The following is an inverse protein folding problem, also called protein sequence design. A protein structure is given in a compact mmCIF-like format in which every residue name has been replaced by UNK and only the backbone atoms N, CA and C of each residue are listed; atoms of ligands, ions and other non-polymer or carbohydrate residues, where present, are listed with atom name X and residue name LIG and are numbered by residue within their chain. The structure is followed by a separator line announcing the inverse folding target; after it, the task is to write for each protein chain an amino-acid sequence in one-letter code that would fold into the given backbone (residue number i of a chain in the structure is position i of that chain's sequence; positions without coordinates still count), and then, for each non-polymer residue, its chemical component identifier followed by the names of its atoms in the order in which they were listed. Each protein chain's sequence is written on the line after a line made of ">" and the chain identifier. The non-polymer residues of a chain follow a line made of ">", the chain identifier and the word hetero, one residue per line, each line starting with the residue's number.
data_IF_122680949873
#
_entry.id   IF_122680949873
#
_cell.length_a   1.000
_cell.length_b   1.000
_cell.length_c   1.000
_cell.angle_alpha   90.00
_cell.angle_beta   90.00
_cell.angle_gamma   90.00
#
_symmetry.space_group_name_H-M   'P 1'
#
loop_
_entity.id
_entity.type
_entity.pdbx_description
1 polymer ?
#
# COMPACT_ATOMS: atom_id res chain seq x y z
N UNK A 1 10.76 -16.24 9.44
CA UNK A 1 9.58 -15.00 9.43
C UNK A 1 9.86 -14.09 8.75
N UNK A 2 9.95 -13.05 8.22
CA UNK A 2 10.49 -12.13 7.85
C UNK A 2 10.93 -10.95 8.77
N UNK A 3 12.21 -10.28 9.04
CA UNK A 3 12.68 -9.33 9.77
C UNK A 3 12.09 -8.28 9.63
N UNK A 4 12.40 -8.08 11.57
CA UNK A 4 11.87 -6.58 11.64
C UNK A 4 12.34 -5.21 10.51
N UNK A 5 13.62 -5.59 10.36
CA UNK A 5 14.10 -4.49 9.40
C UNK A 5 13.58 -5.06 8.01
N UNK A 6 13.14 -6.04 7.52
CA UNK A 6 12.49 -6.09 6.66
C UNK A 6 11.18 -5.89 6.10
N UNK A 7 10.37 -5.84 7.36
CA UNK A 7 9.14 -5.72 7.20
C UNK A 7 9.02 -3.84 6.78
N UNK A 8 10.14 -2.97 7.54
CA UNK A 8 10.42 -1.94 7.85
C UNK A 8 10.16 -1.57 6.30
N UNK A 9 11.18 -2.01 5.82
CA UNK A 9 11.86 -1.46 4.12
C UNK A 9 10.70 -1.74 3.60
N UNK A 10 10.20 -3.27 3.29
CA UNK A 10 8.67 -3.05 2.30
C UNK A 10 7.86 -1.96 2.79
N UNK A 11 7.46 -1.50 3.81
CA UNK A 11 6.66 -0.15 4.26
C UNK A 11 6.82 1.14 3.82
N UNK A 12 8.46 1.47 3.93
CA UNK A 12 8.94 2.70 2.97
C UNK A 12 8.90 2.51 1.70
N UNK A 13 9.26 1.13 1.16
CA UNK A 13 8.81 1.25 -0.26
C UNK A 13 7.58 1.25 -0.91
N UNK A 14 6.61 0.68 -0.23
CA UNK A 14 5.37 0.68 -0.16
C UNK A 14 5.00 2.80 -0.23
N UNK A 15 5.26 3.28 0.96
CA UNK A 15 5.18 4.62 0.64
C UNK A 15 6.12 5.49 0.05
N UNK A 16 7.10 4.55 -0.34
CA UNK A 16 7.31 5.50 -2.07
C UNK A 16 6.90 5.81 -3.12
N UNK A 17 6.85 4.25 -3.42
CA UNK A 17 5.46 4.24 -4.76
C UNK A 17 4.27 4.91 -4.36
N UNK A 18 3.99 5.11 -3.50
CA UNK A 18 2.49 5.99 -3.61
C UNK A 18 3.10 7.32 -3.50
N UNK A 19 3.98 7.54 -3.12
CA UNK A 19 4.30 9.48 -3.65
C UNK A 19 4.32 9.38 -5.57
N UNK A 20 4.64 8.59 -6.09
CA UNK A 20 5.09 8.56 -7.17
C UNK A 20 3.87 8.44 -7.90
N UNK A 21 2.81 7.35 -7.25
CA UNK A 21 1.23 7.24 -7.65
C UNK A 21 0.54 8.55 -8.03
N UNK A 22 0.58 9.25 -6.79
CA UNK A 22 0.06 10.67 -6.80
C UNK A 22 0.52 11.49 -8.02
N UNK A 23 2.02 11.63 -7.86
CA UNK A 23 2.17 12.93 -8.74
C UNK A 23 1.49 12.53 -10.05
N UNK A 24 1.65 11.08 -10.43
CA UNK A 24 1.62 10.82 -11.74
C UNK A 24 -0.39 10.71 -12.11
N UNK A 25 -0.76 10.81 -11.25
CA UNK A 25 -2.44 11.50 -11.23
C UNK A 25 -2.67 12.64 -11.72
N UNK A 26 -1.77 13.48 -10.86
CA UNK A 26 -1.98 14.95 -11.17
C UNK A 26 -1.21 15.57 -12.71
N UNK A 27 -0.35 14.87 -13.38
CA UNK A 27 0.14 14.66 -14.77
C UNK A 27 -0.84 14.05 -15.85
N UNK A 28 -1.96 14.03 -15.01
CA UNK A 28 -3.06 13.46 -16.03
C UNK A 28 -3.60 14.32 -17.15
N UNK A 29 -3.79 14.46 -18.25
CA UNK A 29 -4.56 15.42 -19.50
C UNK A 29 -5.88 15.53 -18.85
N UNK A 30 -6.44 16.70 -18.61
CA UNK A 30 -7.60 16.87 -18.28
C UNK A 30 -8.71 16.24 -19.20
N UNK A 31 -9.70 15.85 -18.92
CA UNK A 31 -11.05 15.15 -19.58
C UNK A 31 -11.94 15.59 -20.72
N UNK A 32 -11.23 17.31 -20.42
CA UNK A 32 -11.84 17.92 -21.16
C UNK A 32 -11.80 18.17 -22.94
N UNK A 33 -9.99 17.91 -23.17
CA UNK A 33 -9.34 18.25 -24.04
C UNK A 33 -9.35 16.69 -24.96
N UNK A 34 -9.19 17.17 -26.57
CA UNK A 34 -9.31 15.57 -27.26
C UNK A 34 -8.15 15.43 -27.38
N UNK A 35 -8.17 14.16 -26.93
CA UNK A 35 -6.56 13.52 -27.17
C UNK A 35 -6.54 12.30 -28.13
N UNK A 36 -5.28 12.62 -28.59
CA UNK A 36 -4.83 11.48 -29.52
C UNK A 36 -4.62 10.26 -29.34
N UNK A 37 -4.50 9.23 -29.81
CA UNK A 37 -4.94 7.79 -29.78
C UNK A 37 -3.71 7.28 -28.99
N UNK A 38 -2.52 7.58 -29.20
CA UNK A 38 -1.57 7.29 -28.69
C UNK A 38 -1.58 8.12 -27.32
N UNK A 39 -2.07 9.15 -27.06
CA UNK A 39 -2.18 9.77 -25.34
C UNK A 39 -3.19 9.45 -25.16
N UNK A 40 -4.13 8.63 -25.34
CA UNK A 40 -4.86 7.93 -24.85
C UNK A 40 -4.67 6.36 -24.17
N UNK A 41 -3.69 5.84 -24.77
CA UNK A 41 -2.88 4.75 -24.84
C UNK A 41 -2.16 4.99 -23.31
N UNK A 42 -1.58 6.39 -23.65
CA UNK A 42 -0.17 6.05 -22.11
C UNK A 42 -0.82 6.78 -21.18
N UNK A 43 -2.59 7.54 -21.34
CA UNK A 43 -3.33 7.32 -19.70
C UNK A 43 -3.97 6.29 -19.64
N UNK A 44 -4.37 5.07 -20.55
CA UNK A 44 -5.06 4.05 -19.76
C UNK A 44 -3.63 2.89 -19.16
N UNK A 45 -2.28 3.39 -19.66
CA UNK A 45 -1.51 2.48 -18.95
C UNK A 45 -1.37 3.12 -17.60
N UNK A 46 -1.03 4.73 -17.56
CA UNK A 46 -0.57 5.48 -16.00
C UNK A 46 -2.01 4.95 -15.05
N UNK A 47 -3.62 5.19 -15.43
CA UNK A 47 -4.24 4.53 -14.79
C UNK A 47 -4.12 3.01 -14.79
N UNK A 48 -3.74 2.26 -15.34
CA UNK A 48 -3.93 1.11 -14.99
C UNK A 48 -2.73 0.75 -13.86
N UNK A 49 -1.39 1.57 -13.96
CA UNK A 49 -0.40 1.17 -12.87
C UNK A 49 -1.16 1.90 -11.71
N UNK A 50 -1.41 2.72 -11.69
CA UNK A 50 -2.23 3.63 -9.97
C UNK A 50 -3.13 2.31 -9.91
N UNK A 51 -4.01 1.58 -10.50
CA UNK A 51 -5.03 0.85 -9.57
C UNK A 51 -4.35 -0.41 -9.31
N UNK A 52 -3.27 -0.95 -10.07
CA UNK A 52 -2.25 -1.97 -9.52
C UNK A 52 -1.40 -1.49 -8.16
N UNK A 53 -0.71 -0.53 -7.94
CA UNK A 53 -0.18 -0.16 -7.00
C UNK A 53 -1.11 0.31 -5.95
N UNK A 54 -2.87 0.61 -6.47
CA UNK A 54 -3.85 1.09 -5.20
C UNK A 54 -4.09 -0.68 -4.05
N UNK A 55 -4.11 -1.35 -5.35
CA UNK A 55 -4.75 -2.80 -5.10
C UNK A 55 -3.08 -3.40 -4.13
N UNK A 56 -2.43 -3.41 -4.35
CA UNK A 56 -1.17 -3.76 -3.47
C UNK A 56 -1.04 -3.30 -2.71
N UNK A 57 -1.36 -1.53 -2.29
CA UNK A 57 -1.04 -1.36 -1.44
C UNK A 57 -2.37 -1.19 -0.32
N UNK A 58 -3.73 -1.98 -0.68
CA UNK A 58 -4.40 -2.29 0.23
C UNK A 58 -4.49 -3.67 0.65
N UNK A 59 -3.42 -4.45 0.15
CA UNK A 59 -3.24 -6.07 0.69
C UNK A 59 -2.05 -5.88 1.72
N UNK A 60 -1.25 -4.95 1.38
CA UNK A 60 -0.04 -3.80 2.83
C UNK A 60 -0.83 -3.56 3.93
N UNK A 61 -2.03 -3.09 3.97
CA UNK A 61 -2.68 -2.61 4.71
C UNK A 61 -3.56 -3.96 5.39
N UNK A 62 -3.97 -4.30 4.89
CA UNK A 62 -5.17 -5.53 5.73
C UNK A 62 -4.04 -6.54 6.54
N UNK A 63 -2.72 -6.77 5.64
CA UNK A 63 -1.83 -7.87 5.96
C UNK A 63 -1.15 -6.68 7.92
N UNK A 64 -1.28 -5.21 7.66
CA UNK A 64 -0.98 -4.63 8.63
C UNK A 64 -1.51 -4.56 9.95
N UNK A 65 -2.80 -4.71 9.46
CA UNK A 65 -4.05 -5.25 10.12
C UNK A 65 -4.03 -5.90 10.86
N UNK A 66 -4.28 -7.30 10.41
CA UNK A 66 -3.91 -8.54 10.42
C UNK A 66 -3.14 -8.67 11.62
N UNK A 67 -1.50 -8.34 11.65
CA UNK A 67 -0.74 -8.55 12.02
C UNK A 67 -0.76 -7.62 13.33
N UNK A 68 -1.61 -6.51 13.38
CA UNK A 68 -1.85 -5.63 14.83
C UNK A 68 -2.68 -6.13 15.77
N UNK A 69 -3.55 -6.50 15.30
CA UNK A 69 -4.60 -7.82 15.69
C UNK A 69 -3.83 -8.89 16.44
N UNK A 70 -2.99 -9.77 16.08
CA UNK A 70 -2.06 -10.47 16.47
C UNK A 70 -1.47 -10.20 17.44
N UNK A 71 -0.91 -9.28 17.16
CA UNK A 71 0.36 -8.50 18.49
C UNK A 71 -0.92 -8.17 19.88
N UNK A 72 -1.87 -7.61 19.32
CA UNK A 72 -2.83 -7.45 20.26
C UNK A 72 -2.96 -8.82 21.62
N UNK A 73 -3.83 -9.71 20.62
CA UNK A 73 -4.16 -11.00 21.31
C UNK A 73 -2.57 -11.62 21.96
N UNK A 74 -1.63 -11.98 21.21
CA UNK A 74 -0.30 -12.05 21.89
C UNK A 74 -0.17 -11.39 23.17
N UNK A 75 -0.15 -10.06 23.28
CA UNK A 75 0.24 -8.76 24.33
C UNK A 75 -1.02 -9.38 25.71
N UNK A 76 -1.83 -9.37 25.05
CA UNK A 76 -3.26 -9.98 26.47
C UNK A 76 -2.86 -11.63 26.90
N UNK A 77 -2.46 -12.37 26.12
CA UNK A 77 -1.97 -13.84 26.13
C UNK A 77 -1.20 -13.80 27.63
N UNK A 78 0.00 -13.18 27.26
CA UNK A 78 1.10 -12.66 28.17
C UNK A 78 0.82 -12.43 29.29
N UNK A 79 -0.03 -10.88 29.12
CA UNK A 79 -0.13 -10.47 30.53
C UNK A 79 -1.48 -11.79 31.19
N UNK A 80 -2.02 -12.44 30.93
CA UNK A 80 -2.72 -12.99 31.12
C UNK A 80 -1.50 -14.40 32.22
N UNK A 81 -0.68 -14.75 31.48
CA UNK A 81 0.23 -15.53 32.13
C UNK A 81 1.14 -15.01 33.48
N UNK A 82 1.26 -13.55 33.02
CA UNK A 82 2.30 -12.70 34.40
C UNK A 82 1.16 -12.66 35.26
N UNK A 83 0.08 -12.67 35.05
CA UNK A 83 -0.91 -12.42 36.29
C UNK A 83 -1.49 -13.78 37.00
N UNK A 84 -1.12 -14.65 36.64
CA UNK A 84 -1.39 -16.06 37.13
C UNK A 84 -0.19 -17.15 37.57
N UNK A 85 0.98 -16.74 37.32
CA UNK A 85 2.17 -16.62 37.98
C UNK A 85 2.21 -15.84 39.55
#
# INVERSE_FOLDING_TARGET
>A
MPSIREVNANAHAAVQSLHADRVICRDLMPLDQPMTAEQQRQRARLIHSALLARKRMQLLRDRAEALAGALTRFQIREAQIAKRA
#
